data_IF_992972086118
#
_entry.id   IF_992972086118
#
_cell.length_a   1.000
_cell.length_b   1.000
_cell.length_c   1.000
_cell.angle_alpha   90.00
_cell.angle_beta   90.00
_cell.angle_gamma   90.00
#
_symmetry.space_group_name_H-M   'P 1'
#
loop_
_entity.id
_entity.type
_entity.pdbx_description
1 polymer ?
#
# COMPACT_ATOMS: atom_id res chain seq x y z
N UNK A 1 -1.95 -32.72 -31.23
CA UNK A 1 -2.71 -32.16 -29.95
C UNK A 1 -2.27 -32.16 -29.10
N UNK A 2 -1.31 -31.25 -28.40
CA UNK A 2 -0.44 -31.29 -27.36
C UNK A 2 -1.04 -30.97 -26.28
N UNK A 3 -1.00 -31.83 -24.87
CA UNK A 3 -1.51 -31.80 -23.79
C UNK A 3 -1.96 -31.10 -22.80
N UNK A 4 -3.08 -30.16 -22.52
CA UNK A 4 -3.15 -29.14 -21.94
C UNK A 4 -2.59 -29.17 -20.35
N UNK A 5 -2.08 -30.24 -19.90
CA UNK A 5 -1.58 -30.99 -18.40
C UNK A 5 -0.34 -29.65 -18.09
N UNK A 6 0.07 -29.02 -18.32
CA UNK A 6 1.50 -28.22 -18.24
C UNK A 6 1.16 -26.50 -18.05
N UNK A 7 -0.21 -26.47 -18.18
CA UNK A 7 -0.53 -24.63 -18.42
C UNK A 7 -1.34 -24.30 -16.99
N UNK A 8 -1.78 -24.82 -16.29
CA UNK A 8 -2.19 -24.73 -14.97
C UNK A 8 -1.47 -25.08 -13.83
N UNK A 9 -0.85 -24.52 -12.53
CA UNK A 9 -0.51 -25.15 -11.45
C UNK A 9 -0.85 -26.24 -11.06
N UNK A 10 -1.87 -26.14 -11.04
CA UNK A 10 -2.58 -27.67 -10.26
C UNK A 10 -2.98 -28.54 -11.20
N UNK A 11 -2.39 -29.92 -11.35
CA UNK A 11 -2.47 -30.72 -11.85
C UNK A 11 -3.90 -31.64 -12.53
N UNK A 12 -4.60 -30.91 -12.07
CA UNK A 12 -6.05 -31.13 -11.97
C UNK A 12 -7.14 -29.99 -11.85
N UNK A 13 -6.93 -28.94 -12.35
CA UNK A 13 -7.71 -27.88 -12.86
C UNK A 13 -9.13 -28.53 -13.56
N UNK A 14 -10.11 -28.51 -12.59
CA UNK A 14 -11.79 -28.88 -12.73
C UNK A 14 -11.91 -27.96 -14.38
N UNK A 15 -12.82 -29.04 -15.15
CA UNK A 15 -13.23 -28.39 -16.35
C UNK A 15 -13.90 -27.16 -16.26
N UNK A 16 -14.62 -26.98 -15.02
CA UNK A 16 -15.46 -25.73 -14.41
C UNK A 16 -14.60 -24.59 -14.31
N UNK A 17 -13.54 -24.66 -13.83
CA UNK A 17 -12.05 -23.92 -13.69
C UNK A 17 -11.59 -23.02 -15.42
N UNK A 18 -11.77 -24.32 -16.28
CA UNK A 18 -11.47 -24.27 -17.33
C UNK A 18 -12.55 -22.86 -17.79
N UNK A 19 -13.64 -23.63 -18.08
CA UNK A 19 -15.28 -22.83 -18.58
C UNK A 19 -14.86 -21.12 -18.10
N UNK A 20 -14.26 -21.20 -16.50
CA UNK A 20 -14.46 -20.16 -16.05
C UNK A 20 -13.70 -19.21 -16.63
N UNK A 21 -11.95 -19.18 -16.67
CA UNK A 21 -11.58 -19.00 -17.23
C UNK A 21 -11.50 -18.23 -18.59
N UNK A 22 -12.19 -19.24 -19.27
CA UNK A 22 -12.47 -18.73 -21.16
C UNK A 22 -12.68 -17.67 -21.41
N UNK A 23 -13.83 -16.87 -20.06
CA UNK A 23 -14.23 -15.92 -20.21
C UNK A 23 -13.22 -14.79 -20.23
N UNK A 24 -12.00 -14.83 -19.78
CA UNK A 24 -10.96 -13.80 -20.46
C UNK A 24 -10.12 -14.10 -21.24
N UNK A 25 -10.15 -12.97 -21.81
CA UNK A 25 -9.30 -12.73 -23.26
C UNK A 25 -7.64 -13.20 -23.07
N UNK A 26 -7.27 -14.70 -22.97
CA UNK A 26 -5.86 -14.90 -22.93
C UNK A 26 -5.71 -15.03 -24.17
N UNK A 27 -3.97 -14.93 -24.10
CA UNK A 27 -3.03 -14.70 -24.87
C UNK A 27 -1.88 -15.49 -24.55
N UNK A 28 -1.61 -16.95 -25.18
CA UNK A 28 -0.58 -17.44 -24.52
C UNK A 28 0.71 -17.79 -24.94
N UNK A 29 1.61 -17.54 -24.26
CA UNK A 29 2.51 -17.48 -24.67
C UNK A 29 3.35 -18.54 -24.95
N UNK A 30 4.57 -18.60 -25.72
CA UNK A 30 5.70 -19.87 -25.62
C UNK A 30 5.88 -20.38 -24.11
N UNK A 31 6.44 -19.79 -23.31
CA UNK A 31 6.56 -20.16 -22.23
C UNK A 31 5.64 -21.02 -21.52
N UNK A 32 4.42 -20.88 -21.67
CA UNK A 32 3.21 -21.33 -21.35
C UNK A 32 2.18 -20.65 -20.09
N UNK A 33 3.26 -19.18 -19.77
CA UNK A 33 2.27 -18.01 -19.25
C UNK A 33 1.26 -17.30 -20.50
N UNK A 34 0.63 -16.37 -19.27
CA UNK A 34 -0.54 -15.90 -20.57
C UNK A 34 -0.62 -14.16 -20.38
N UNK A 35 -1.09 -13.62 -21.23
CA UNK A 35 -1.01 -11.83 -21.53
C UNK A 35 -2.87 -12.20 -21.36
N UNK A 36 -3.67 -10.98 -20.57
CA UNK A 36 -4.63 -11.29 -20.76
C UNK A 36 -5.08 -9.48 -21.00
N UNK A 37 -5.78 -9.54 -22.44
CA UNK A 37 -6.44 -7.94 -22.72
C UNK A 37 -7.43 -7.19 -21.98
N UNK A 38 -7.44 -6.57 -21.05
CA UNK A 38 -8.23 -6.28 -20.05
C UNK A 38 -8.16 -6.87 -18.65
N UNK A 39 -9.26 -6.90 -18.58
CA UNK A 39 -9.47 -6.73 -16.62
C UNK A 39 -9.60 -8.67 -16.91
N UNK A 40 -9.00 -8.67 -15.32
CA UNK A 40 -9.26 -10.30 -14.92
C UNK A 40 -9.46 -9.68 -13.16
N UNK A 41 -11.09 -10.40 -13.19
CA UNK A 41 -11.17 -10.80 -12.12
C UNK A 41 -12.27 -11.66 -11.36
N UNK A 42 -11.32 -12.28 -10.70
CA UNK A 42 -11.60 -14.22 -10.21
C UNK A 42 -13.25 -13.82 -9.33
N UNK A 43 -13.37 -13.09 -8.39
CA UNK A 43 -14.77 -12.65 -7.84
C UNK A 43 -15.99 -12.84 -9.25
N UNK A 44 -16.16 -12.11 -10.53
CA UNK A 44 -16.52 -12.09 -11.76
C UNK A 44 -16.94 -13.60 -12.04
N UNK A 45 -16.10 -14.17 -11.87
CA UNK A 45 -15.99 -15.56 -12.35
C UNK A 45 -15.99 -16.54 -11.42
N UNK A 46 -16.59 -16.58 -9.71
CA UNK A 46 -17.05 -16.84 -9.05
C UNK A 46 -16.16 -17.56 -8.59
N UNK A 47 -14.82 -17.25 -8.31
CA UNK A 47 -13.97 -17.90 -7.61
C UNK A 47 -13.55 -17.43 -6.40
N UNK A 48 -13.82 -17.46 -5.46
CA UNK A 48 -14.23 -17.02 -4.21
C UNK A 48 -13.20 -17.85 -2.99
N UNK A 49 -12.75 -18.39 -3.30
CA UNK A 49 -11.93 -19.48 -2.45
C UNK A 49 -10.97 -20.20 -2.60
N UNK A 50 -10.38 -19.54 -3.85
CA UNK A 50 -8.68 -19.68 -4.05
C UNK A 50 -7.84 -19.77 -3.21
N UNK A 51 -6.92 -20.80 -3.26
CA UNK A 51 -5.91 -20.56 -1.95
C UNK A 51 -4.27 -20.66 -2.93
N UNK A 52 -4.44 -19.94 -4.61
CA UNK A 52 -3.63 -19.90 -5.20
C UNK A 52 -4.22 -19.43 -6.47
N UNK A 53 -3.11 -18.67 -7.38
CA UNK A 53 -3.49 -18.06 -8.54
C UNK A 53 -3.59 -18.96 -9.54
N UNK A 54 -4.91 -19.29 -9.89
CA UNK A 54 -5.11 -20.88 -11.11
C UNK A 54 -4.14 -20.44 -12.57
N UNK A 55 -3.86 -19.46 -12.90
CA UNK A 55 -3.03 -19.55 -14.17
C UNK A 55 -1.76 -18.62 -13.57
N UNK A 56 -0.67 -18.82 -14.53
CA UNK A 56 0.59 -18.24 -14.79
C UNK A 56 0.47 -16.83 -15.47
N UNK A 57 -0.02 -15.69 -15.51
CA UNK A 57 0.27 -14.58 -15.88
C UNK A 57 1.31 -13.62 -16.18
N UNK A 58 1.47 -13.15 -17.46
CA UNK A 58 3.08 -12.33 -17.49
C UNK A 58 2.34 -10.68 -17.27
N UNK A 59 1.04 -10.38 -17.73
CA UNK A 59 0.45 -9.58 -18.10
C UNK A 59 -1.18 -9.23 -18.00
N UNK A 60 -1.33 -8.28 -17.42
CA UNK A 60 -2.93 -7.58 -17.04
C UNK A 60 -2.56 -6.04 -18.35
N UNK A 61 -3.68 -5.83 -19.21
CA UNK A 61 -3.72 -4.63 -19.64
C UNK A 61 -4.45 -3.77 -18.97
N UNK A 62 -5.72 -4.34 -18.36
CA UNK A 62 -6.65 -3.35 -17.69
C UNK A 62 -6.57 -4.11 -16.22
N UNK A 63 -7.53 -4.37 -15.27
CA UNK A 63 -7.45 -4.55 -13.68
C UNK A 63 -7.13 -5.92 -13.92
N UNK A 64 -6.39 -6.08 -11.95
CA UNK A 64 -6.11 -7.71 -11.75
C UNK A 64 -7.21 -7.67 -10.13
N UNK A 65 -7.58 -8.33 -10.28
CA UNK A 65 -8.50 -8.78 -9.04
C UNK A 65 -8.79 -9.85 -8.43
N UNK A 66 -7.83 -10.23 -7.32
CA UNK A 66 -7.77 -11.40 -6.45
C UNK A 66 -8.17 -10.93 -4.93
N UNK A 67 -8.83 -10.41 -4.56
CA UNK A 67 -9.53 -9.92 -3.41
C UNK A 67 -10.51 -10.92 -3.15
N UNK A 68 -10.68 -11.21 -1.47
CA UNK A 68 -11.99 -12.19 -0.85
C UNK A 68 -11.05 -13.27 -1.25
N UNK A 69 -10.42 -14.14 -1.35
CA UNK A 69 -9.89 -14.95 -1.52
C UNK A 69 -9.12 -15.50 -0.53
N UNK A 70 -8.74 -16.71 -0.45
CA UNK A 70 -7.57 -17.62 0.90
C UNK A 70 -5.93 -17.61 0.26
N UNK A 71 -5.61 -16.72 -0.51
CA UNK A 71 -4.26 -16.56 -1.15
C UNK A 71 -3.54 -16.51 0.10
N UNK A 72 -2.55 -17.52 -0.16
CA UNK A 72 -1.23 -17.31 1.01
C UNK A 72 0.02 -16.86 0.54
N UNK A 73 0.51 -16.92 -1.28
CA UNK A 73 1.24 -16.06 -2.16
C UNK A 73 0.91 -15.51 -3.33
N UNK A 74 1.30 -14.66 -3.98
CA UNK A 74 0.78 -13.85 -4.95
C UNK A 74 1.42 -14.76 -6.45
N UNK A 75 2.07 -16.00 -6.11
CA UNK A 75 2.71 -16.87 -7.31
C UNK A 75 1.75 -17.01 -8.46
N UNK A 76 2.07 -16.48 -9.75
CA UNK A 76 1.76 -16.71 -10.67
C UNK A 76 0.15 -15.34 -10.88
N UNK A 77 0.22 -14.18 -10.39
CA UNK A 77 -0.21 -13.33 -10.62
C UNK A 77 0.59 -12.44 -11.27
N UNK A 78 0.25 -11.68 -12.54
CA UNK A 78 0.95 -11.11 -12.98
C UNK A 78 2.20 -10.09 -12.78
N UNK A 79 3.23 -10.48 -13.75
CA UNK A 79 4.19 -9.39 -13.52
C UNK A 79 4.35 -7.97 -13.68
N UNK A 80 3.12 -7.27 -14.72
CA UNK A 80 3.07 -6.33 -14.75
C UNK A 80 1.27 -6.16 -14.94
N UNK A 81 0.84 -5.23 -14.34
CA UNK A 81 -0.45 -4.76 -14.28
C UNK A 81 -0.59 -3.46 -14.89
N UNK A 82 -1.18 -3.01 -15.96
CA UNK A 82 -1.29 -1.64 -16.14
C UNK A 82 -2.41 -1.06 -16.16
N UNK A 83 -3.62 -1.38 -15.73
CA UNK A 83 -4.40 -0.98 -14.53
C UNK A 83 -4.73 -0.91 -12.89
N UNK A 84 -5.39 -0.92 -12.27
CA UNK A 84 -5.19 -1.93 -10.73
C UNK A 84 -4.93 -3.03 -10.19
N UNK A 85 -4.22 -3.10 -8.89
CA UNK A 85 -4.32 -4.27 -8.53
C UNK A 85 -4.76 -4.81 -7.11
N UNK A 86 -5.54 -5.43 -6.95
CA UNK A 86 -6.66 -5.57 -5.89
C UNK A 86 -6.53 -6.82 -5.18
N UNK A 87 -5.15 -7.33 -4.05
CA UNK A 87 -5.52 -8.58 -3.28
C UNK A 87 -5.66 -8.39 -2.13
N UNK A 88 -6.37 -7.64 -1.73
CA UNK A 88 -6.98 -7.34 -0.60
C UNK A 88 -7.94 -8.11 0.54
N UNK A 89 -8.26 -9.00 1.50
CA UNK A 89 -8.39 -10.24 1.83
C UNK A 89 -8.06 -11.49 1.91
N UNK A 90 -6.78 -11.27 1.85
CA UNK A 90 -6.08 -12.64 1.79
C UNK A 90 -5.57 -13.28 2.90
N UNK A 91 -4.93 -14.21 3.04
CA UNK A 91 -3.71 -14.47 4.56
C UNK A 91 -2.33 -14.31 3.41
N UNK A 92 -2.04 -13.93 2.95
CA UNK A 92 -0.66 -12.97 2.24
C UNK A 92 -0.30 -12.87 3.61
N UNK A 93 1.17 -13.29 3.15
CA UNK A 93 2.22 -13.03 4.59
C UNK A 93 3.62 -12.41 3.83
N UNK A 94 3.78 -12.10 2.52
CA UNK A 94 4.63 -11.18 1.92
C UNK A 94 4.32 -11.23 0.60
N UNK A 95 4.77 -10.44 -0.32
CA UNK A 95 3.99 -9.82 -1.06
C UNK A 95 4.89 -10.75 -2.45
N UNK A 96 5.56 -11.71 -2.17
CA UNK A 96 5.94 -12.61 -3.19
C UNK A 96 5.38 -12.92 -4.65
N UNK A 97 5.69 -12.96 -5.41
CA UNK A 97 4.71 -12.74 -6.59
C UNK A 97 4.28 -11.75 -7.02
N UNK A 98 4.08 -10.69 -6.79
CA UNK A 98 3.00 -9.69 -6.68
C UNK A 98 3.92 -8.70 -8.36
N UNK A 99 3.33 -7.55 -9.19
CA UNK A 99 3.21 -7.32 -10.02
C UNK A 99 5.29 -6.37 -9.45
N UNK A 100 5.94 -6.26 -10.78
CA UNK A 100 6.71 -5.45 -10.49
C UNK A 100 6.07 -3.83 -10.74
N UNK A 101 5.38 -3.23 -12.08
CA UNK A 101 4.79 -2.55 -11.91
C UNK A 101 3.22 -2.27 -12.06
N UNK A 102 2.60 -1.54 -11.11
CA UNK A 102 1.12 -0.73 -11.48
C UNK A 102 0.90 0.04 -11.84
N UNK A 103 0.20 0.22 -13.08
CA UNK A 103 -0.25 1.66 -13.49
C UNK A 103 -1.30 2.59 -12.65
N UNK A 104 -2.40 1.73 -11.59
CA UNK A 104 -2.79 2.27 -10.84
C UNK A 104 -2.44 2.09 -9.93
N UNK A 105 -3.46 1.71 -8.99
CA UNK A 105 -3.87 1.51 -7.13
C UNK A 105 -3.11 -0.08 -7.41
N UNK A 106 -2.15 -0.19 -5.90
CA UNK A 106 -2.23 -1.81 -5.43
C UNK A 106 -2.18 -2.01 -4.00
N UNK A 107 -3.66 -2.46 -3.91
CA UNK A 107 -4.34 -2.86 -2.70
C UNK A 107 -4.12 -4.06 -1.72
N UNK A 108 -3.14 -4.17 -1.35
CA UNK A 108 -2.98 -5.19 -0.13
C UNK A 108 -3.50 -5.12 1.31
N UNK A 109 -4.62 -4.32 1.76
CA UNK A 109 -4.96 -4.22 2.41
C UNK A 109 -5.59 -5.80 3.52
N UNK A 110 -6.02 -6.18 5.06
CA UNK A 110 -6.04 -6.85 5.42
C UNK A 110 -5.69 -8.25 5.22
N UNK A 111 -4.60 -8.31 5.18
CA UNK A 111 -3.47 -9.48 5.30
C UNK A 111 -3.03 -9.79 6.36
N UNK A 112 -1.81 -10.56 6.33
CA UNK A 112 -0.85 -11.13 7.57
C UNK A 112 0.59 -10.58 7.31
N UNK A 113 0.99 -9.67 6.15
CA UNK A 113 2.25 -9.07 6.05
C UNK A 113 2.83 -8.55 7.41
N UNK A 114 3.89 -9.17 7.32
CA UNK A 114 5.09 -9.00 8.25
C UNK A 114 6.05 -7.68 7.52
N UNK A 115 6.44 -7.97 6.40
CA UNK A 115 6.98 -6.76 5.58
C UNK A 115 6.48 -6.60 4.20
N UNK A 116 6.86 -5.72 3.54
CA UNK A 116 6.67 -5.54 2.48
C UNK A 116 7.50 -6.15 1.15
N UNK A 117 8.32 -7.23 1.24
CA UNK A 117 8.91 -7.64 0.29
C UNK A 117 8.25 -7.91 -0.34
N UNK A 118 8.92 -8.22 -1.67
CA UNK A 118 8.11 -8.68 -2.79
C UNK A 118 6.90 -7.43 -3.52
N UNK A 119 6.63 -6.54 -2.65
CA UNK A 119 5.59 -5.35 -3.55
C UNK A 119 6.40 -4.79 -4.92
N UNK A 120 5.60 -4.38 -5.52
CA UNK A 120 5.61 -3.30 -6.68
C UNK A 120 6.85 -2.40 -6.63
N UNK A 121 7.89 -2.31 -7.58
CA UNK A 121 9.14 -1.68 -7.39
C UNK A 121 8.38 0.12 -7.85
N UNK A 122 7.17 0.40 -8.27
CA UNK A 122 6.83 1.33 -8.87
C UNK A 122 5.07 1.06 -8.46
N UNK A 123 4.30 1.96 -8.51
CA UNK A 123 2.74 2.11 -8.37
C UNK A 123 2.49 3.49 -9.01
N UNK A 124 2.10 3.79 -10.15
CA UNK A 124 1.36 5.00 -9.96
C UNK A 124 0.25 5.77 -9.74
N UNK A 125 -0.50 4.63 -9.20
CA UNK A 125 -1.53 5.33 -7.74
C UNK A 125 -1.31 5.19 -6.67
N UNK A 126 -2.09 4.35 -5.83
CA UNK A 126 -2.25 4.78 -4.10
C UNK A 126 -1.27 3.28 -4.20
N UNK A 127 -0.77 3.39 -3.00
CA UNK A 127 -0.10 1.99 -2.42
C UNK A 127 -0.76 1.67 -1.06
N UNK A 128 -1.92 1.00 -0.67
CA UNK A 128 -2.65 0.91 0.29
C UNK A 128 -1.98 -0.88 0.46
N UNK A 129 -1.59 -0.41 2.24
CA UNK A 129 -1.19 -2.16 2.83
C UNK A 129 -1.32 -1.52 4.40
N UNK A 130 -2.69 -1.24 4.89
CA UNK A 130 -3.28 -1.12 5.65
C UNK A 130 -3.87 -2.62 6.62
N UNK A 131 -4.23 -2.63 8.02
CA UNK A 131 -4.58 -3.71 8.61
C UNK A 131 -3.80 -5.00 8.31
N UNK A 132 -2.32 -4.98 8.63
CA UNK A 132 -1.57 -5.74 8.57
C UNK A 132 -0.75 -5.83 9.44
N UNK A 133 0.25 -6.76 9.73
CA UNK A 133 1.03 -7.13 10.99
C UNK A 133 2.55 -6.08 11.18
N UNK A 134 2.54 -4.89 10.10
CA UNK A 134 4.36 -4.58 9.49
C UNK A 134 4.66 -3.64 10.89
N UNK A 135 6.16 -4.06 10.68
CA UNK A 135 6.80 -3.24 12.28
C UNK A 135 7.62 -2.39 11.51
N UNK A 136 8.17 -2.06 10.10
CA UNK A 136 8.84 -1.18 9.43
C UNK A 136 7.87 -1.00 8.36
N UNK A 137 8.41 -0.45 7.42
CA UNK A 137 8.37 -0.29 5.98
C UNK A 137 9.27 -0.71 4.78
N UNK A 138 10.33 -1.74 5.48
CA UNK A 138 11.03 -1.93 4.42
C UNK A 138 10.13 -3.40 3.17
N UNK A 139 11.19 -2.65 2.17
CA UNK A 139 10.40 -3.75 0.64
C UNK A 139 9.54 -2.62 0.27
N UNK A 140 8.57 -1.71 0.54
CA UNK A 140 8.07 -0.66 0.13
C UNK A 140 8.49 -0.34 -1.21
N UNK A 141 7.33 0.57 -2.14
CA UNK A 141 7.81 0.56 -3.64
C UNK A 141 8.61 1.74 -3.04
N UNK A 142 9.41 1.85 -4.47
CA UNK A 142 10.33 3.44 -4.93
C UNK A 142 9.53 4.31 -4.90
N UNK A 143 8.58 4.21 -5.75
CA UNK A 143 8.02 5.17 -6.27
C UNK A 143 6.16 5.01 -6.10
N UNK A 144 5.55 6.20 -5.46
CA UNK A 144 4.23 5.98 -5.62
C UNK A 144 3.52 7.21 -6.01
N UNK A 145 2.69 7.38 -6.95
CA UNK A 145 2.52 8.78 -7.81
C UNK A 145 1.20 9.21 -6.48
N UNK A 146 0.38 8.41 -6.10
CA UNK A 146 -0.65 8.57 -5.35
C UNK A 146 -0.30 9.07 -3.99
N UNK A 147 -1.00 8.20 -3.45
CA UNK A 147 -0.96 8.41 -1.82
C UNK A 147 -0.15 7.11 -1.09
N UNK A 148 0.59 6.68 -0.18
CA UNK A 148 0.86 5.98 0.51
C UNK A 148 0.04 5.57 2.03
N UNK A 149 -0.73 4.77 1.63
CA UNK A 149 -1.56 4.07 3.24
C UNK A 149 -1.23 3.23 4.27
N UNK A 150 -0.54 2.92 5.27
CA UNK A 150 -0.09 1.70 5.86
C UNK A 150 -0.12 2.29 7.55
N UNK A 151 -1.84 2.56 7.58
CA UNK A 151 -2.44 2.40 9.00
C UNK A 151 -3.13 1.11 9.37
N UNK A 152 -3.02 1.65 10.88
CA UNK A 152 -3.38 0.24 11.67
C UNK A 152 -2.96 -1.27 11.54
N UNK A 153 -1.30 -0.98 11.87
CA UNK A 153 -0.18 -1.80 11.47
C UNK A 153 0.20 -1.93 13.04
N UNK A 154 1.63 -2.20 12.75
CA UNK A 154 2.19 -2.71 14.49
C UNK A 154 3.95 -1.55 14.37
N UNK A 155 3.46 -0.41 13.22
CA UNK A 155 4.85 0.13 12.95
C UNK A 155 5.62 0.65 14.24
N UNK A 156 7.04 0.52 14.36
CA UNK A 156 7.70 1.46 15.36
C UNK A 156 8.26 2.70 14.84
N UNK A 157 8.82 2.35 13.35
CA UNK A 157 9.54 3.66 12.48
C UNK A 157 9.07 3.04 11.12
N UNK A 158 9.44 4.42 10.05
CA UNK A 158 8.64 4.40 8.63
C UNK A 158 10.05 4.30 7.94
N UNK A 159 11.24 3.46 8.29
CA UNK A 159 12.18 3.11 7.97
C UNK A 159 11.34 2.47 6.31
N UNK A 160 12.25 2.24 5.37
CA UNK A 160 11.56 2.08 4.15
C UNK A 160 10.51 2.48 3.59
N UNK A 161 10.08 3.71 4.01
CA UNK A 161 8.96 4.57 3.02
C UNK A 161 9.32 4.84 1.50
N UNK A 162 8.64 5.18 0.88
CA UNK A 162 8.96 5.74 -0.74
C UNK A 162 9.54 6.99 0.29
N UNK A 163 10.95 7.40 -0.61
CA UNK A 163 11.12 8.93 -0.23
C UNK A 163 10.26 9.95 -1.31
N UNK A 164 8.90 9.99 -1.86
CA UNK A 164 8.77 10.72 -2.32
C UNK A 164 7.51 10.40 -2.46
N UNK A 165 6.03 10.86 -1.89
CA UNK A 165 4.59 10.71 -2.28
C UNK A 165 3.74 11.44 -2.74
N UNK A 166 2.88 11.60 -3.97
CA UNK A 166 2.60 12.26 -4.84
C UNK A 166 1.80 12.90 -3.93
N UNK A 167 0.77 11.82 -3.52
CA UNK A 167 -0.92 12.13 -2.63
C UNK A 167 -0.60 12.19 -0.74
N UNK A 168 -1.32 11.57 -0.08
CA UNK A 168 -1.45 11.72 1.23
C UNK A 168 -0.20 10.54 1.43
N UNK A 169 0.32 10.68 2.76
CA UNK A 169 0.93 9.67 3.44
C UNK A 169 0.54 9.24 4.82
N UNK A 170 -0.18 8.19 4.76
CA UNK A 170 -1.12 7.83 6.11
C UNK A 170 -0.76 6.46 6.96
N UNK A 171 -0.17 6.99 8.27
CA UNK A 171 0.63 5.85 9.31
C UNK A 171 -0.27 6.13 10.72
N UNK A 172 -1.30 6.48 10.40
CA UNK A 172 -2.19 6.35 11.66
C UNK A 172 -2.05 5.00 12.22
N UNK A 173 -2.51 5.15 13.62
CA UNK A 173 -3.35 3.91 14.18
C UNK A 173 -1.53 2.62 14.56
N UNK A 174 -0.90 3.28 14.41
CA UNK A 174 0.81 2.53 14.56
C UNK A 174 0.71 2.16 15.77
N UNK A 175 2.46 2.12 16.32
CA UNK A 175 3.39 2.05 17.65
C UNK A 175 4.45 3.04 17.42
N UNK A 176 4.09 3.93 16.21
CA UNK A 176 5.12 4.86 16.30
C UNK A 176 5.80 5.96 17.24
N UNK A 177 7.10 5.92 17.81
CA UNK A 177 7.56 6.72 19.19
C UNK A 177 8.20 8.17 18.22
N UNK A 178 8.99 7.76 16.92
CA UNK A 178 9.69 9.07 16.24
C UNK A 178 8.84 8.65 14.92
N UNK A 179 9.07 10.14 13.98
CA UNK A 179 8.60 9.90 12.22
C UNK A 179 9.94 9.33 11.72
N UNK A 180 11.27 8.90 12.00
CA UNK A 180 12.17 8.41 11.49
C UNK A 180 11.95 7.54 10.22
N UNK A 181 12.57 8.17 8.93
CA UNK A 181 12.34 7.33 8.17
C UNK A 181 11.39 7.59 6.66
N UNK A 182 10.22 8.59 7.60
CA UNK A 182 9.06 9.22 6.55
C UNK A 182 9.98 9.64 5.36
N UNK A 183 8.70 9.60 4.62
CA UNK A 183 9.20 11.12 3.40
C UNK A 183 9.45 12.37 3.43
N UNK A 184 10.68 12.52 2.90
CA UNK A 184 10.92 14.16 2.94
C UNK A 184 10.13 15.34 2.93
N UNK A 185 9.82 14.39 1.62
CA UNK A 185 8.59 15.45 1.07
C UNK A 185 7.19 14.80 0.47
N UNK A 186 6.11 15.28 1.12
CA UNK A 186 4.58 14.83 0.96
C UNK A 186 3.88 16.05 -0.07
N UNK A 187 3.30 15.40 -1.27
CA UNK A 187 2.70 16.40 -2.13
C UNK A 187 1.16 16.63 -1.19
N UNK A 188 0.67 15.57 -1.01
CA UNK A 188 -0.90 15.49 0.21
C UNK A 188 -0.81 16.23 1.61
N UNK A 189 -1.44 15.56 2.59
CA UNK A 189 -1.48 15.62 3.83
C UNK A 189 -0.51 14.51 4.59
N UNK A 190 -0.08 14.77 5.35
CA UNK A 190 1.16 13.58 6.13
C UNK A 190 0.02 13.14 8.02
N UNK A 191 -0.70 12.21 7.58
CA UNK A 191 -1.47 11.32 9.12
C UNK A 191 -0.75 10.69 9.38
N UNK A 192 -0.35 11.04 10.80
CA UNK A 192 0.43 10.20 11.65
C UNK A 192 -0.22 10.46 13.49
N UNK A 193 -1.40 11.26 13.55
CA UNK A 193 -2.13 11.01 14.89
C UNK A 193 -2.39 9.35 15.03
N UNK A 194 -3.05 9.00 16.58
CA UNK A 194 -2.99 8.07 17.25
C UNK A 194 -1.61 7.01 17.30
N UNK A 195 -1.02 7.80 17.73
CA UNK A 195 0.92 6.90 17.72
C UNK A 195 1.19 6.69 18.81
N UNK A 196 2.53 7.28 19.53
CA UNK A 196 3.18 7.09 20.65
C UNK A 196 4.39 8.37 20.55
N UNK A 197 3.87 8.92 19.46
CA UNK A 197 5.18 10.25 19.37
C UNK A 197 5.39 11.33 20.62
N UNK A 198 6.71 11.55 20.69
CA UNK A 198 6.88 12.28 21.83
C UNK A 198 7.75 13.63 21.24
N UNK A 199 8.22 13.81 20.24
CA UNK A 199 8.04 14.86 19.15
C UNK A 199 8.06 14.41 17.92
N UNK A 200 8.52 15.68 16.89
CA UNK A 200 7.96 15.46 15.50
C UNK A 200 9.25 15.17 14.81
N UNK A 201 10.40 14.55 15.63
CA UNK A 201 11.28 14.27 15.14
C UNK A 201 11.68 13.15 13.44
N UNK A 202 12.10 13.47 12.63
CA UNK A 202 11.92 12.59 11.35
C UNK A 202 10.46 13.03 10.95
N UNK A 203 9.70 14.25 10.80
CA UNK A 203 8.39 14.64 10.24
C UNK A 203 9.04 14.89 8.84
N UNK A 204 8.08 14.81 7.62
CA UNK A 204 8.58 15.55 6.49
C UNK A 204 8.71 16.90 6.48
N UNK A 205 9.27 17.85 5.81
CA UNK A 205 10.29 18.89 6.03
C UNK A 205 8.86 19.80 5.08
N UNK A 206 8.26 19.03 4.08
CA UNK A 206 7.36 19.71 3.74
C UNK A 206 5.88 18.79 3.20
N UNK A 207 4.70 19.78 3.61
CA UNK A 207 3.43 18.94 3.36
C UNK A 207 2.72 19.75 3.09
N UNK A 208 2.16 19.67 1.15
CA UNK A 208 0.96 20.17 0.52
C UNK A 208 -0.03 20.47 1.56
N UNK A 209 -0.33 19.25 1.83
CA UNK A 209 -2.00 19.29 2.59
C UNK A 209 -1.33 19.28 3.88
N UNK A 210 -2.68 18.69 4.66
CA UNK A 210 -2.80 18.98 6.27
C UNK A 210 -1.87 17.69 7.06
N UNK A 211 -0.95 18.48 8.11
CA UNK A 211 -0.35 17.82 8.91
C UNK A 211 -1.09 17.13 10.36
N UNK A 212 -1.85 15.83 10.32
CA UNK A 212 -2.25 15.44 11.80
C UNK A 212 -1.63 14.83 12.25
N UNK A 213 -1.20 14.96 13.70
CA UNK A 213 -0.36 14.24 15.01
C UNK A 213 -1.03 14.61 15.99
N UNK A 214 -2.80 14.78 16.48
CA UNK A 214 -3.51 14.80 16.98
C UNK A 214 -3.85 13.04 17.80
N UNK A 215 -3.63 13.26 18.99
CA UNK A 215 -3.90 11.61 20.22
C UNK A 215 -2.20 10.58 19.77
N UNK A 216 -1.51 11.84 20.33
CA UNK A 216 0.20 11.33 20.56
C UNK A 216 0.36 11.52 22.09
N UNK A 217 1.39 11.45 22.29
CA UNK A 217 2.55 11.85 23.89
C UNK A 217 3.32 13.02 23.71
N UNK A 218 3.33 13.75 22.93
CA UNK A 218 4.14 15.20 22.42
C UNK A 218 4.31 15.73 23.45
N UNK A 219 5.85 16.22 24.02
CA UNK A 219 5.90 16.96 25.14
C UNK A 219 7.13 18.63 24.16
N UNK A 220 6.86 18.48 22.93
CA UNK A 220 7.70 19.04 22.35
C UNK A 220 7.45 19.18 21.10
N UNK A 221 7.34 20.26 20.12
CA UNK A 221 7.03 19.90 18.02
C UNK A 221 8.54 19.65 17.45
N UNK A 222 9.62 19.69 18.57
CA UNK A 222 10.72 19.43 17.55
C UNK A 222 11.06 18.41 16.25
N UNK A 223 11.03 19.17 15.38
CA UNK A 223 11.47 18.14 13.76
C UNK A 223 9.77 18.36 13.60
N UNK A 224 9.54 19.32 13.81
CA UNK A 224 7.79 19.60 13.50
C UNK A 224 8.17 20.12 11.87
N UNK A 225 7.30 19.83 10.45
CA UNK A 225 7.94 20.40 9.39
C UNK A 225 7.72 21.93 9.27
N UNK A 226 8.74 21.71 8.48
CA UNK A 226 9.15 23.82 7.96
C UNK A 226 7.85 24.43 7.47
N UNK A 227 7.49 23.74 6.86
CA UNK A 227 6.34 24.60 5.95
C UNK A 227 5.10 23.43 5.56
N UNK A 228 3.84 23.86 5.55
CA UNK A 228 2.39 22.89 5.90
C UNK A 228 1.38 24.06 5.19
N UNK A 229 0.96 23.34 3.69
CA UNK A 229 0.33 24.32 3.23
C UNK A 229 -1.43 24.12 3.51
N UNK A 230 -1.74 23.29 3.96
CA UNK A 230 -2.85 22.99 4.68
C UNK A 230 -3.18 23.19 5.86
N UNK A 231 -4.10 22.63 6.95
CA UNK A 231 -4.32 22.50 8.27
C UNK A 231 -3.19 22.03 9.54
N UNK A 232 -2.71 22.24 10.78
CA UNK A 232 -2.12 22.20 11.43
C UNK A 232 -2.70 20.81 12.96
N UNK A 233 -3.00 20.04 12.53
CA UNK A 233 -4.46 19.36 13.78
C UNK A 233 -3.15 18.26 15.34
N UNK A 234 -3.06 19.14 16.00
CA UNK A 234 -2.16 18.15 16.88
C UNK A 234 -2.47 18.55 18.81
N UNK A 235 -4.03 18.80 18.45
CA UNK A 235 -4.82 18.53 19.89
C UNK A 235 -4.70 16.89 20.41
N UNK A 236 -4.98 17.36 21.72
CA UNK A 236 -4.92 15.86 22.59
C UNK A 236 -3.69 15.07 22.86
N UNK A 237 -2.54 16.11 22.45
CA UNK A 237 -1.24 15.54 23.29
C UNK A 237 -0.83 15.87 24.63
N UNK A 238 0.19 15.09 25.26
CA UNK A 238 0.60 15.49 26.50
C UNK A 238 0.71 16.86 27.15
N UNK A 239 1.51 17.91 25.88
CA UNK A 239 1.71 19.25 26.35
C UNK A 239 0.13 19.72 25.36
N UNK A 240 0.06 20.93 26.20
CA UNK A 240 -0.91 21.30 25.33
C UNK A 240 -0.11 22.36 24.92
N UNK A 241 -0.09 23.01 23.41
CA UNK A 241 0.20 23.60 22.71
C UNK A 241 -0.24 25.40 22.18
N UNK A 242 0.31 26.15 21.80
CA UNK A 242 -0.26 27.23 21.61
C UNK A 242 -0.31 27.55 19.68
N UNK A 243 -1.25 28.24 19.75
CA UNK A 243 -1.03 28.75 17.76
C UNK A 243 0.00 29.48 18.01
N UNK A 244 0.52 30.21 18.73
CA UNK A 244 1.84 30.93 18.35
C UNK A 244 3.08 29.77 18.57
N UNK A 245 3.15 29.40 19.50
CA UNK A 245 4.02 28.03 19.61
C UNK A 245 4.04 27.47 18.27
N UNK A 246 3.48 26.92 17.88
CA UNK A 246 2.97 26.26 16.18
C UNK A 246 3.51 27.22 15.25
N UNK A 247 3.47 28.80 15.23
CA UNK A 247 3.52 29.19 14.19
C UNK A 247 5.29 30.18 14.29
N UNK A 248 5.68 29.84 15.61
CA UNK A 248 7.03 30.18 15.79
C UNK A 248 7.50 29.50 15.44
N UNK A 249 7.42 28.04 14.99
CA UNK A 249 8.58 26.86 14.69
C UNK A 249 7.90 26.68 13.11
N UNK A 250 6.39 26.94 12.73
CA UNK A 250 6.42 25.97 11.74
C UNK A 250 5.90 27.08 10.63
N UNK A 251 5.85 27.66 9.53
CA UNK A 251 4.73 28.33 8.84
C UNK A 251 3.73 27.40 7.85
N UNK A 252 2.20 27.81 8.89
CA UNK A 252 1.52 27.03 8.54
C UNK A 252 0.29 28.24 7.66
N UNK A 253 0.42 27.33 6.45
CA UNK A 253 -0.88 28.48 5.60
C UNK A 253 -2.04 28.02 6.26
N UNK A 254 -3.10 27.12 6.27
CA UNK A 254 -4.10 26.97 7.14
C UNK A 254 -4.12 26.99 8.66
N UNK A 255 -5.68 26.62 8.78
CA UNK A 255 -5.59 26.93 10.46
C UNK A 255 -4.55 26.12 11.73
N UNK A 256 -4.20 26.17 12.80
CA UNK A 256 -3.73 25.64 13.63
C UNK A 256 -4.99 25.28 14.90
N UNK A 257 -4.81 23.78 14.80
CA UNK A 257 -5.73 23.23 15.90
C UNK A 257 -5.02 22.21 17.21
N UNK A 258 -4.73 23.29 18.23
CA UNK A 258 -4.22 22.49 19.10
C UNK A 258 -4.98 22.31 20.58
#
# INVERSE_FOLDING_TARGET
MKKLSNFYKISQVSEELKDRLRKLKLIKLSDGRFDVMGDVDFCSLGLNSLLEVPIRIRRVTGDFHCYNNNLTSLEGAPERVDGDFYCYYNKLISLDGAPKYVGGDFNCIRNKLTSLNGAPERVDGDFCCDYNQLTTLEGAPKFVGGGFLCCYNQLTTLEGAPERVGGNFDCYGNKLTTLEGAPKHVEGGFYCFNNELISLEGAPKFVGGDFACYYNKLTSLEGAPERIDGDFLCYRNSKHFTEEEVRKLVNVRGKVIV
#
